data_IF_929079834235
#
_entry.id   IF_929079834235
#
_cell.length_a   1.000
_cell.length_b   1.000
_cell.length_c   1.000
_cell.angle_alpha   90.00
_cell.angle_beta   90.00
_cell.angle_gamma   90.00
#
_symmetry.space_group_name_H-M   'P 1'
#
loop_
_entity.id
_entity.type
_entity.pdbx_description
1 polymer ?
#
# COMPACT_ATOMS: atom_id res chain seq x y z
N UNK A 1 12.76 7.93 0.37
CA UNK A 1 12.56 6.39 0.30
C UNK A 1 11.40 5.61 0.61
N UNK A 2 10.83 5.82 1.99
CA UNK A 2 9.38 5.38 2.13
C UNK A 2 8.29 6.43 2.00
N UNK A 3 8.34 7.97 2.40
CA UNK A 3 7.84 8.65 2.29
C UNK A 3 6.93 8.87 0.92
N UNK A 4 6.82 8.91 0.05
CA UNK A 4 6.53 9.05 -1.69
C UNK A 4 5.52 8.03 -1.53
N UNK A 5 5.98 6.22 -1.08
CA UNK A 5 4.30 5.15 -1.39
C UNK A 5 3.84 5.33 -0.04
N UNK A 6 4.00 6.00 1.30
CA UNK A 6 3.18 6.13 2.73
C UNK A 6 2.34 6.91 1.79
N UNK A 7 2.63 8.30 1.47
CA UNK A 7 2.13 9.49 0.78
C UNK A 7 0.69 8.60 -0.31
N UNK A 8 1.58 8.05 -1.08
CA UNK A 8 0.56 7.70 -2.12
C UNK A 8 -0.42 6.47 -1.58
N UNK A 9 -0.03 5.85 -0.22
CA UNK A 9 -0.87 5.07 0.12
C UNK A 9 -2.55 5.79 1.35
N UNK A 10 -1.74 6.69 1.86
CA UNK A 10 -2.49 7.98 2.31
C UNK A 10 -3.76 8.29 1.51
N UNK A 11 -3.60 8.95 0.31
CA UNK A 11 -4.21 9.24 -0.44
C UNK A 11 -5.30 8.23 -0.70
N UNK A 12 -4.82 6.59 -1.36
CA UNK A 12 -5.55 6.01 -2.02
C UNK A 12 -6.71 5.33 -0.51
N UNK A 13 -6.25 5.66 0.45
CA UNK A 13 -7.26 5.35 1.53
C UNK A 13 -8.52 6.42 1.60
N UNK A 14 -8.24 7.99 1.40
CA UNK A 14 -9.11 9.04 1.05
C UNK A 14 -8.75 9.45 2.14
N UNK A 15 -7.71 9.27 2.83
CA UNK A 15 -7.65 10.21 4.15
C UNK A 15 -5.94 11.37 3.80
N UNK A 16 -6.10 12.32 4.32
CA UNK A 16 -5.30 13.98 4.03
C UNK A 16 -3.40 12.56 4.06
N UNK A 17 -2.98 13.38 3.15
CA UNK A 17 -1.49 13.13 3.30
C UNK A 17 -0.39 13.76 4.26
N UNK A 18 -1.45 14.00 5.56
CA UNK A 18 -0.68 15.14 6.47
C UNK A 18 -0.16 14.05 7.58
N UNK A 19 1.36 14.40 7.45
CA UNK A 19 2.22 13.78 8.75
C UNK A 19 2.13 15.21 9.78
N UNK A 20 1.96 14.60 10.80
CA UNK A 20 1.45 13.18 11.42
C UNK A 20 -0.01 13.27 11.11
N UNK A 21 -0.81 12.29 11.55
CA UNK A 21 -2.18 12.29 10.91
C UNK A 21 -2.56 10.87 11.65
N UNK A 22 -4.21 10.79 11.51
CA UNK A 22 -4.65 9.92 12.02
C UNK A 22 -6.26 9.99 11.61
N UNK A 23 -6.62 8.59 11.88
CA UNK A 23 -8.11 7.76 11.46
C UNK A 23 -8.97 7.42 12.40
N UNK A 24 -9.92 8.43 12.58
CA UNK A 24 -11.09 7.73 14.26
C UNK A 24 -11.53 6.41 13.80
N UNK A 25 -11.82 5.38 14.85
CA UNK A 25 -12.34 4.21 14.63
C UNK A 25 -13.21 4.31 13.45
N UNK A 26 -14.27 5.42 14.02
CA UNK A 26 -15.79 5.18 12.84
C UNK A 26 -15.27 5.22 11.33
N UNK A 27 -13.71 6.33 11.17
CA UNK A 27 -13.28 6.17 9.89
C UNK A 27 -12.75 5.09 9.04
N UNK A 28 -11.93 3.91 9.69
CA UNK A 28 -11.37 3.10 9.80
C UNK A 28 -11.93 1.86 8.69
N UNK A 29 -13.02 1.69 8.65
CA UNK A 29 -13.83 0.77 7.84
C UNK A 29 -13.81 1.29 6.60
N UNK A 30 -13.78 2.70 6.51
CA UNK A 30 -14.06 3.27 4.90
C UNK A 30 -12.53 3.17 4.30
N UNK A 31 -11.83 3.88 5.70
CA UNK A 31 -10.63 3.77 4.68
C UNK A 31 -9.77 2.49 4.31
N UNK A 32 -10.14 1.29 5.02
CA UNK A 32 -10.32 0.02 4.38
C UNK A 32 -10.49 -0.63 3.18
N UNK A 33 -11.80 -0.03 2.91
CA UNK A 33 -12.38 -0.29 1.51
C UNK A 33 -11.86 0.26 0.33
N UNK A 34 -11.51 1.69 0.76
CA UNK A 34 -10.85 2.54 -0.30
C UNK A 34 -9.75 2.28 -0.34
N UNK A 35 -8.79 1.69 0.32
CA UNK A 35 -7.50 1.51 0.06
C UNK A 35 -7.68 -0.25 -0.41
N UNK A 36 -8.38 -1.21 -0.40
CA UNK A 36 -8.55 -2.54 -0.83
C UNK A 36 -9.06 -2.42 -2.58
N UNK A 37 -9.97 -1.20 -2.74
CA UNK A 37 -10.31 -0.89 -4.14
C UNK A 37 -9.37 -0.60 -5.18
N UNK A 38 -8.80 0.62 -4.47
CA UNK A 38 -7.51 1.38 -4.80
C UNK A 38 -6.11 0.27 -5.37
N UNK A 39 -5.86 -0.59 -4.54
CA UNK A 39 -5.11 -1.64 -4.80
C UNK A 39 -5.15 -2.52 -5.59
N UNK A 40 -6.63 -3.36 -5.71
CA UNK A 40 -7.17 -3.98 -6.74
C UNK A 40 -7.06 -3.53 -8.08
N UNK A 41 -7.21 -2.37 -8.36
CA UNK A 41 -7.18 -1.16 -9.04
C UNK A 41 -5.72 -1.70 -9.68
N UNK A 42 -5.07 -1.06 -8.85
CA UNK A 42 -3.53 -0.94 -9.08
C UNK A 42 -2.88 -2.24 -9.91
N UNK A 43 -3.57 -3.33 -9.12
CA UNK A 43 -3.17 -4.54 -9.07
C UNK A 43 -3.55 -4.85 -10.69
N UNK A 44 -4.94 -4.18 -10.87
CA UNK A 44 -5.54 -4.74 -12.28
C UNK A 44 -4.59 -4.28 -13.87
N UNK A 45 -4.14 -2.80 -13.31
CA UNK A 45 -3.25 -2.24 -14.39
C UNK A 45 -2.30 -2.50 -14.38
N UNK A 46 -0.97 -2.74 -13.09
CA UNK A 46 0.20 -3.51 -13.17
C UNK A 46 -0.17 -5.01 -13.96
N UNK A 47 -1.24 -5.45 -14.01
CA UNK A 47 -1.43 -6.52 -14.59
C UNK A 47 -1.52 -6.29 -16.35
N UNK A 48 -2.40 -5.69 -16.23
CA UNK A 48 -2.85 -5.29 -17.92
C UNK A 48 -1.89 -4.09 -18.73
N UNK A 49 -1.13 -3.54 -17.84
CA UNK A 49 0.55 -3.00 -18.78
C UNK A 49 1.10 -4.09 -18.75
N UNK A 50 0.99 -4.94 -19.89
CA UNK A 50 1.86 -6.12 -20.53
C UNK A 50 3.41 -6.00 -19.97
N UNK A 51 3.74 -6.78 -19.56
CA UNK A 51 4.79 -7.27 -19.60
C UNK A 51 6.04 -6.14 -20.13
N UNK A 52 6.93 -5.16 -19.69
CA UNK A 52 7.79 -4.55 -19.41
C UNK A 52 9.02 -5.63 -18.67
N UNK A 53 9.73 -6.13 -19.39
CA UNK A 53 10.65 -7.24 -18.66
C UNK A 53 12.09 -6.61 -18.54
N UNK A 54 12.24 -5.98 -16.95
CA UNK A 54 13.14 -5.44 -16.51
C UNK A 54 13.32 -5.89 -15.41
N UNK A 55 13.33 -7.12 -14.77
CA UNK A 55 14.42 -7.91 -15.28
C UNK A 55 14.25 -9.42 -14.90
N UNK A 56 14.42 -9.86 -16.05
CA UNK A 56 14.89 -11.73 -15.46
C UNK A 56 15.94 -11.48 -14.80
N UNK A 57 15.84 -12.08 -13.40
CA UNK A 57 17.29 -12.34 -12.83
C UNK A 57 17.32 -13.76 -12.20
N UNK A 58 17.77 -14.57 -13.72
CA UNK A 58 17.93 -15.89 -13.55
C UNK A 58 19.56 -16.01 -14.22
N UNK A 59 20.25 -14.94 -13.47
CA UNK A 59 22.14 -14.88 -13.68
C UNK A 59 22.32 -14.00 -12.11
N UNK A 60 22.08 -14.36 -11.01
CA UNK A 60 22.66 -13.83 -10.00
C UNK A 60 23.88 -14.03 -9.82
N UNK A 61 25.12 -13.59 -11.04
CA UNK A 61 26.44 -13.61 -10.47
C UNK A 61 26.50 -11.77 -9.79
N UNK A 62 26.99 -11.19 -8.34
CA UNK A 62 26.90 -10.08 -8.08
C UNK A 62 25.78 -9.02 -8.37
N UNK A 63 25.57 -8.47 -6.76
CA UNK A 63 25.52 -7.58 -6.35
C UNK A 63 23.78 -6.86 -6.81
N UNK A 64 22.80 -6.63 -5.60
CA UNK A 64 22.53 -5.79 -5.33
C UNK A 64 20.79 -5.14 -6.20
N UNK A 65 20.25 -5.56 -6.70
CA UNK A 65 18.98 -5.44 -7.36
C UNK A 65 18.09 -5.64 -6.61
N UNK A 66 17.49 -4.75 -5.94
CA UNK A 66 16.65 -5.10 -4.63
C UNK A 66 15.05 -5.40 -5.89
N UNK A 67 14.35 -6.08 -5.81
CA UNK A 67 12.87 -6.49 -6.84
C UNK A 67 12.22 -5.26 -6.52
N UNK A 68 11.97 -4.50 -7.39
CA UNK A 68 10.52 -3.87 -7.23
C UNK A 68 9.30 -4.51 -7.39
N UNK A 69 9.27 -4.50 -5.69
CA UNK A 69 7.95 -4.89 -5.26
C UNK A 69 7.12 -4.33 -5.56
N UNK A 70 6.08 -4.61 -6.00
CA UNK A 70 4.54 -3.80 -6.29
C UNK A 70 3.71 -3.12 -5.22
N UNK A 71 3.01 -2.05 -5.49
CA UNK A 71 2.46 -1.13 -4.91
C UNK A 71 1.10 -2.08 -3.94
N UNK A 72 0.51 -3.20 -5.00
CA UNK A 72 -0.53 -4.44 -4.08
C UNK A 72 0.65 -5.30 -2.56
N UNK A 73 1.96 -5.39 -3.25
CA UNK A 73 2.73 -6.34 -1.82
C UNK A 73 3.20 -5.23 -0.92
N UNK A 74 3.34 -3.70 -1.17
CA UNK A 74 3.46 -3.22 0.02
C UNK A 74 2.23 -2.72 0.78
N UNK A 75 1.06 -2.95 0.23
CA UNK A 75 0.02 -1.93 0.98
C UNK A 75 -0.75 -3.72 1.46
N UNK A 76 0.08 -4.59 1.58
CA UNK A 76 -0.82 -6.12 2.77
C UNK A 76 -0.56 -5.49 4.12
N UNK A 77 0.55 -4.87 4.83
CA UNK A 77 0.50 -4.88 6.34
C UNK A 77 -0.50 -3.79 6.51
N UNK A 78 -0.71 -2.67 5.86
CA UNK A 78 -1.30 -1.81 6.32
C UNK A 78 -2.87 -2.00 6.22
N UNK A 79 -3.19 -2.77 5.30
CA UNK A 79 -4.55 -3.88 5.12
C UNK A 79 -4.77 -4.40 6.67
N UNK A 80 -4.02 -5.55 6.66
CA UNK A 80 -3.60 -6.35 7.52
C UNK A 80 -4.10 -5.09 9.20
N UNK A 81 -3.57 -4.03 9.34
CA UNK A 81 -3.45 -3.36 10.66
C UNK A 81 -5.17 -2.63 10.51
N UNK A 82 -5.41 -2.28 9.41
CA UNK A 82 -6.88 -1.84 9.50
C UNK A 82 -7.71 -2.73 9.42
N UNK A 83 -7.63 -3.84 9.54
CA UNK A 83 -8.42 -4.95 9.89
C UNK A 83 -8.54 -4.85 10.71
N UNK A 84 -7.45 -5.22 12.09
CA UNK A 84 -7.01 -5.57 13.20
C UNK A 84 -7.81 -4.11 14.10
N UNK A 85 -7.53 -2.91 13.73
CA UNK A 85 -8.11 -1.69 13.88
C UNK A 85 -9.14 -1.51 13.69
N UNK A 86 -10.30 -1.96 12.53
CA UNK A 86 -11.52 -2.03 12.15
C UNK A 86 -12.57 -3.10 13.58
N UNK A 87 -11.88 -4.22 14.04
CA UNK A 87 -11.88 -5.41 14.64
C UNK A 87 -11.87 -4.73 16.12
N UNK A 88 -11.05 -3.84 16.19
CA UNK A 88 -10.63 -3.74 17.74
C UNK A 88 -11.57 -2.43 17.58
N UNK A 89 -12.34 -1.69 16.84
CA UNK A 89 -12.50 -0.49 16.69
C UNK A 89 -11.89 0.66 17.43
N UNK A 90 -10.43 0.69 17.08
CA UNK A 90 -10.00 1.66 17.28
C UNK A 90 -9.32 2.78 16.31
N UNK A 91 -8.48 3.83 16.66
CA UNK A 91 -8.34 4.62 15.86
C UNK A 91 -6.63 4.28 15.45
N UNK A 92 -6.33 4.74 14.21
CA UNK A 92 -4.57 4.64 13.64
C UNK A 92 -4.30 6.06 13.93
N UNK A 93 -2.72 6.37 14.21
CA UNK A 93 -2.42 7.71 14.14
C UNK A 93 -0.71 7.12 13.76
N UNK A 94 0.10 8.29 12.71
CA UNK A 94 1.02 7.82 12.04
C UNK A 94 1.84 9.50 12.86
N UNK A 95 3.45 9.26 12.48
CA UNK A 95 4.33 10.35 12.56
C UNK A 95 5.19 10.53 11.47
#
# INVERSE_FOLDING_TARGET
MFGDVAKQMLRLMGFCENIPGAIDAENVPQALVNLQQAVNWVREIEQNAGDDPAMNIDDCDDQDVEPMIGLYNRAIPLIEMLKEAEKEECYIMWE
#
